data_IF_321394636961
#
_entry.id   IF_321394636961
#
_cell.length_a   1.000
_cell.length_b   1.000
_cell.length_c   1.000
_cell.angle_alpha   90.00
_cell.angle_beta   90.00
_cell.angle_gamma   90.00
#
_symmetry.space_group_name_H-M   'P 1'
#
loop_
_entity.id
_entity.type
_entity.pdbx_description
1 polymer ?
#
# COMPACT_ATOMS: atom_id res chain seq x y z
N UNK A 1 10.46 -22.87 -18.29
CA UNK A 1 9.75 -21.93 -17.54
C UNK A 1 10.75 -21.73 -16.79
N UNK A 2 11.08 -19.55 -16.72
CA UNK A 2 12.18 -19.40 -15.87
C UNK A 2 10.63 -18.32 -15.07
N UNK A 3 11.34 -18.33 -13.39
CA UNK A 3 11.28 -17.70 -12.41
C UNK A 3 11.91 -16.07 -12.79
N UNK A 4 11.10 -15.23 -11.80
CA UNK A 4 11.90 -13.59 -11.86
C UNK A 4 11.24 -13.42 -9.98
N UNK A 5 12.01 -13.97 -9.66
CA UNK A 5 11.96 -13.06 -8.25
C UNK A 5 13.43 -12.07 -7.52
N UNK A 6 13.07 -12.18 -5.93
CA UNK A 6 14.35 -11.17 -5.20
C UNK A 6 15.91 -12.28 -5.50
N UNK A 7 15.40 -13.48 -5.31
CA UNK A 7 16.28 -14.63 -5.38
C UNK A 7 17.20 -14.68 -6.55
N UNK A 8 16.09 -14.85 -7.90
CA UNK A 8 16.57 -15.26 -9.02
C UNK A 8 17.24 -13.93 -9.47
N UNK A 9 16.84 -12.49 -9.31
CA UNK A 9 17.29 -11.60 -10.28
C UNK A 9 18.32 -10.81 -8.86
N UNK A 10 19.35 -11.31 -8.19
CA UNK A 10 20.12 -10.63 -7.46
C UNK A 10 21.19 -9.39 -8.16
N UNK A 11 21.21 -10.11 -9.39
CA UNK A 11 22.14 -9.05 -10.49
C UNK A 11 21.07 -8.07 -11.39
N UNK A 12 21.30 -7.22 -12.21
CA UNK A 12 20.57 -6.49 -13.29
C UNK A 12 21.14 -7.23 -14.39
N UNK A 13 22.53 -7.71 -14.55
CA UNK A 13 22.34 -8.30 -15.60
C UNK A 13 22.20 -9.78 -15.95
N UNK A 14 21.20 -10.61 -14.73
CA UNK A 14 20.56 -11.82 -14.86
C UNK A 14 19.49 -11.36 -15.09
N UNK A 15 18.37 -10.07 -14.35
CA UNK A 15 17.35 -9.37 -15.19
C UNK A 15 17.25 -9.74 -16.32
N UNK A 16 18.50 -8.77 -17.22
CA UNK A 16 18.50 -8.09 -18.39
C UNK A 16 18.32 -9.80 -19.12
N UNK A 17 19.30 -10.62 -18.70
CA UNK A 17 19.12 -12.00 -19.78
C UNK A 17 18.07 -12.76 -19.60
N UNK A 18 17.00 -12.50 -18.51
CA UNK A 18 16.15 -13.35 -18.38
C UNK A 18 14.90 -12.69 -19.90
N UNK A 19 15.25 -11.69 -19.60
CA UNK A 19 13.90 -11.05 -19.99
C UNK A 19 13.99 -11.05 -21.67
N UNK A 20 15.70 -10.78 -21.97
CA UNK A 20 16.35 -10.80 -23.72
C UNK A 20 15.76 -12.40 -24.09
N UNK A 21 16.09 -13.53 -22.72
CA UNK A 21 15.77 -15.10 -23.30
C UNK A 21 14.17 -15.12 -23.86
N UNK A 22 13.25 -14.72 -22.92
CA UNK A 22 11.57 -14.49 -23.06
C UNK A 22 11.16 -13.65 -24.52
N UNK A 23 12.16 -12.93 -24.93
CA UNK A 23 11.78 -11.41 -25.92
C UNK A 23 12.06 -12.37 -27.18
N UNK A 24 12.95 -12.95 -27.09
CA UNK A 24 14.14 -13.87 -28.34
C UNK A 24 13.35 -15.52 -27.96
N UNK A 25 12.04 -15.84 -27.17
CA UNK A 25 11.45 -17.08 -27.49
C UNK A 25 12.08 -18.45 -27.15
N UNK A 26 13.33 -18.08 -26.45
CA UNK A 26 13.67 -19.37 -25.91
C UNK A 26 13.50 -19.59 -24.20
N UNK A 27 12.39 -19.39 -24.16
CA UNK A 27 11.59 -19.24 -22.74
C UNK A 27 10.19 -19.23 -23.13
N UNK A 28 9.48 -20.12 -22.75
CA UNK A 28 7.90 -20.21 -23.05
C UNK A 28 7.14 -19.22 -22.49
N UNK A 29 7.44 -19.56 -20.77
CA UNK A 29 6.43 -19.10 -19.58
C UNK A 29 7.68 -17.80 -18.58
N UNK A 30 7.24 -16.91 -18.39
CA UNK A 30 7.92 -16.11 -17.81
C UNK A 30 6.80 -16.15 -16.47
N UNK A 31 7.41 -15.92 -15.16
CA UNK A 31 6.93 -16.08 -14.10
C UNK A 31 8.07 -15.37 -12.93
N UNK A 32 6.72 -14.24 -12.59
CA UNK A 32 7.67 -12.99 -11.79
C UNK A 32 6.59 -12.25 -11.00
N UNK A 33 6.62 -10.87 -9.94
CA UNK A 33 5.85 -10.17 -9.41
C UNK A 33 6.39 -8.71 -10.31
N UNK A 34 5.26 -8.31 -9.70
CA UNK A 34 5.33 -6.84 -10.69
C UNK A 34 6.22 -6.06 -11.22
N UNK A 35 7.66 -6.67 -11.10
CA UNK A 35 8.80 -6.33 -11.61
C UNK A 35 8.59 -6.80 -13.32
N UNK A 36 7.83 -7.69 -13.42
CA UNK A 36 8.10 -8.33 -14.56
C UNK A 36 6.57 -7.61 -15.47
N UNK A 37 6.05 -6.94 -14.58
CA UNK A 37 4.60 -6.25 -15.48
C UNK A 37 5.40 -4.50 -15.83
N UNK A 38 6.17 -3.77 -15.62
CA UNK A 38 6.53 -2.59 -15.73
C UNK A 38 7.41 -2.05 -16.49
N UNK A 39 7.38 -1.76 -17.67
CA UNK A 39 8.13 -1.45 -18.85
C UNK A 39 8.23 -2.37 -19.35
N UNK A 40 8.36 -3.30 -19.61
CA UNK A 40 8.25 -4.61 -20.47
C UNK A 40 7.13 -4.89 -21.32
N UNK A 41 7.88 -4.66 -22.98
CA UNK A 41 6.68 -5.08 -23.93
C UNK A 41 7.04 -5.70 -24.87
N UNK A 42 6.36 -7.13 -24.82
CA UNK A 42 6.34 -8.48 -25.53
C UNK A 42 5.51 -8.68 -26.88
N UNK A 43 5.86 -8.79 -28.37
CA UNK A 43 4.94 -8.71 -28.74
C UNK A 43 4.16 -10.31 -29.41
N UNK A 44 4.83 -11.60 -28.44
CA UNK A 44 4.33 -12.49 -28.78
C UNK A 44 4.05 -13.18 -27.28
N UNK A 45 3.24 -12.50 -26.47
CA UNK A 45 2.83 -12.88 -25.28
C UNK A 45 0.91 -12.89 -25.97
N UNK A 46 0.89 -14.44 -25.99
CA UNK A 46 -0.68 -14.90 -26.12
C UNK A 46 -0.99 -14.77 -24.89
N UNK A 47 -1.31 -15.49 -23.98
CA UNK A 47 -1.44 -15.60 -22.44
C UNK A 47 -0.93 -15.43 -21.20
N UNK A 48 -1.72 -14.41 -20.26
CA UNK A 48 -1.14 -13.72 -19.40
C UNK A 48 -2.28 -14.03 -17.86
N UNK A 49 -1.53 -14.83 -16.64
CA UNK A 49 -1.73 -15.33 -15.54
C UNK A 49 -1.66 -14.13 -14.34
N UNK A 50 -2.69 -13.88 -13.57
CA UNK A 50 -2.71 -12.87 -12.87
C UNK A 50 -2.98 -14.28 -11.57
N UNK A 51 -1.97 -14.25 -10.70
CA UNK A 51 -2.18 -15.20 -9.58
C UNK A 51 -2.80 -14.87 -8.49
N UNK A 52 -3.64 -15.06 -7.56
CA UNK A 52 -3.82 -14.51 -5.90
C UNK A 52 -4.40 -12.96 -6.29
N UNK A 53 -5.17 -12.83 -6.92
CA UNK A 53 -5.88 -11.27 -7.26
C UNK A 53 -5.86 -10.68 -5.90
N UNK A 54 -6.93 -11.90 -4.88
CA UNK A 54 -7.51 -11.71 -3.59
C UNK A 54 -5.85 -10.64 -2.33
N UNK A 55 -4.82 -11.20 -2.65
CA UNK A 55 -3.35 -10.85 -2.35
C UNK A 55 -3.58 -9.26 -2.34
N UNK A 56 -3.85 -8.81 -3.51
CA UNK A 56 -3.82 -7.41 -3.47
C UNK A 56 -5.31 -6.61 -2.91
N UNK A 57 -6.30 -7.02 -3.07
CA UNK A 57 -7.34 -6.80 -3.17
C UNK A 57 -7.92 -6.45 -1.04
N UNK A 58 -7.00 -7.71 -0.69
CA UNK A 58 -6.99 -7.64 0.51
C UNK A 58 -6.43 -6.78 1.36
N UNK A 59 -5.09 -6.07 0.63
CA UNK A 59 -3.97 -5.33 1.83
C UNK A 59 -4.66 -4.15 2.41
N UNK A 60 -4.36 -4.19 3.26
CA UNK A 60 -5.02 -3.22 4.62
C UNK A 60 -4.80 -1.64 4.21
N UNK A 61 -4.74 -0.92 2.71
CA UNK A 61 -4.50 0.45 2.90
C UNK A 61 -5.78 0.34 1.78
N UNK A 62 -5.93 2.18 2.26
CA UNK A 62 -7.44 2.53 1.69
C UNK A 62 -7.07 3.00 -0.07
N UNK A 63 -5.79 2.48 -0.69
CA UNK A 63 -5.66 2.55 -2.44
C UNK A 63 -5.92 0.97 -2.26
N UNK A 64 -5.75 0.24 -1.70
CA UNK A 64 -5.54 -1.21 -2.27
C UNK A 64 -6.37 -1.49 -3.58
N UNK A 65 -7.72 -1.30 -3.83
CA UNK A 65 -8.36 -1.24 -4.92
C UNK A 65 -8.11 -0.65 -5.91
N UNK A 66 -7.58 0.26 -5.93
CA UNK A 66 -7.43 1.71 -7.10
C UNK A 66 -5.78 0.72 -7.58
N UNK A 67 -4.95 0.19 -6.46
CA UNK A 67 -3.69 0.09 -6.77
C UNK A 67 -4.27 -1.96 -7.21
N UNK A 68 -4.99 -2.30 -7.17
CA UNK A 68 -5.42 -3.92 -7.76
C UNK A 68 -5.64 -3.51 -8.82
N UNK A 69 -6.88 -2.23 -9.66
CA UNK A 69 -7.39 -2.58 -10.57
C UNK A 69 -6.38 -1.96 -11.51
N UNK A 70 -5.47 -0.52 -11.06
CA UNK A 70 -4.12 -0.38 -11.94
C UNK A 70 -3.32 -1.63 -12.54
N UNK A 71 -2.53 -2.40 -11.61
CA UNK A 71 -2.12 -3.27 -11.62
C UNK A 71 -2.29 -4.40 -12.92
N UNK A 72 -3.86 -4.70 -12.69
CA UNK A 72 -4.65 -6.04 -13.06
C UNK A 72 -4.57 -5.55 -14.67
N UNK A 73 -5.60 -4.01 -14.79
CA UNK A 73 -5.18 -3.38 -16.08
C UNK A 73 -3.80 -3.79 -16.88
N UNK A 74 -2.73 -3.11 -16.40
CA UNK A 74 -1.34 -3.10 -16.83
C UNK A 74 -1.20 -4.09 -17.10
N UNK A 75 -1.32 -5.21 -16.62
CA UNK A 75 -0.63 -6.64 -16.34
C UNK A 75 -1.70 -7.34 -17.69
N UNK A 76 -3.13 -6.88 -17.70
CA UNK A 76 -4.24 -7.17 -18.84
C UNK A 76 -3.74 -6.83 -20.00
N UNK A 77 -3.27 -5.49 -20.08
CA UNK A 77 -2.69 -5.29 -21.49
C UNK A 77 -1.48 -5.67 -22.10
N UNK A 78 -0.90 -6.48 -21.71
CA UNK A 78 0.10 -7.36 -22.08
C UNK A 78 -0.13 -8.45 -23.11
N UNK A 79 -1.62 -8.73 -23.31
CA UNK A 79 -1.89 -10.04 -23.68
C UNK A 79 -2.43 -9.68 -24.82
N UNK A 80 -1.98 -10.24 -26.11
CA UNK A 80 -2.77 -10.06 -27.39
C UNK A 80 -2.34 -8.63 -28.01
N UNK A 81 -0.97 -8.90 -28.85
CA UNK A 81 -0.63 -7.26 -29.60
C UNK A 81 -0.48 -7.89 -31.42
N UNK A 82 -0.82 -7.19 -32.52
CA UNK A 82 -0.30 -7.14 -33.75
C UNK A 82 -1.34 -8.35 -34.13
N UNK A 83 -2.99 -8.04 -33.93
CA UNK A 83 -3.69 -8.55 -34.57
C UNK A 83 -4.16 -10.12 -34.35
N UNK A 84 -3.62 -10.45 -33.26
CA UNK A 84 -3.56 -11.61 -32.35
C UNK A 84 -4.40 -11.72 -30.79
N UNK A 85 -5.68 -11.81 -30.77
CA UNK A 85 -6.77 -11.53 -29.46
C UNK A 85 -6.05 -12.78 -28.01
N UNK A 86 -5.15 -11.76 -27.06
CA UNK A 86 -4.69 -12.40 -25.99
C UNK A 86 -5.48 -12.71 -25.43
N UNK A 87 -5.44 -13.91 -23.89
CA UNK A 87 -6.02 -14.17 -23.28
C UNK A 87 -5.73 -13.92 -21.77
N UNK A 88 -6.83 -13.30 -20.70
CA UNK A 88 -6.19 -13.14 -19.36
C UNK A 88 -7.05 -13.82 -18.51
N UNK A 89 -5.99 -14.56 -17.62
CA UNK A 89 -6.37 -15.47 -16.70
C UNK A 89 -6.52 -14.62 -15.60
N UNK A 90 -7.78 -14.62 -14.81
CA UNK A 90 -7.57 -13.78 -13.42
C UNK A 90 -7.97 -14.87 -12.31
N UNK A 91 -7.28 -15.41 -10.96
CA UNK A 91 -7.54 -16.10 -10.08
C UNK A 91 -7.49 -15.27 -9.21
N UNK A 92 -9.08 -15.79 -8.41
CA UNK A 92 -9.75 -14.94 -7.54
C UNK A 92 -10.44 -15.84 -6.68
N UNK A 93 -10.31 -15.65 -5.30
CA UNK A 93 -11.70 -16.28 -4.63
C UNK A 93 -12.74 -15.42 -5.09
N UNK A 94 -13.06 -14.24 -4.87
CA UNK A 94 -13.83 -12.98 -4.74
C UNK A 94 -14.19 -12.95 -6.13
N UNK A 95 -14.76 -13.86 -7.08
CA UNK A 95 -15.37 -13.33 -8.37
C UNK A 95 -16.42 -12.15 -8.42
N UNK A 96 -16.92 -12.09 -7.70
CA UNK A 96 -18.42 -11.23 -7.87
C UNK A 96 -17.90 -9.75 -6.92
N UNK A 97 -16.34 -9.74 -6.69
CA UNK A 97 -15.58 -8.55 -6.29
C UNK A 97 -16.41 -7.30 -7.72
N UNK A 98 -16.60 -6.05 -7.30
CA UNK A 98 -16.81 -4.97 -7.97
C UNK A 98 -15.49 -4.80 -8.96
N UNK A 99 -14.55 -4.45 -7.99
CA UNK A 99 -13.19 -4.33 -8.75
C UNK A 99 -12.34 -5.14 -9.97
N UNK A 100 -12.93 -6.20 -9.50
CA UNK A 100 -12.70 -7.90 -11.01
C UNK A 100 -13.74 -7.23 -11.76
N UNK A 101 -15.06 -7.37 -11.64
CA UNK A 101 -16.12 -6.76 -13.23
C UNK A 101 -15.35 -5.68 -13.92
N UNK A 102 -14.75 -4.66 -12.72
CA UNK A 102 -14.55 -3.41 -13.50
C UNK A 102 -12.82 -3.67 -14.29
N UNK A 103 -12.22 -4.19 -13.58
CA UNK A 103 -10.89 -4.33 -14.69
C UNK A 103 -11.28 -5.35 -15.92
N UNK A 104 -12.28 -6.29 -15.57
CA UNK A 104 -12.82 -6.84 -16.97
C UNK A 104 -13.29 -6.10 -18.54
N UNK A 105 -14.15 -5.30 -17.70
CA UNK A 105 -15.28 -4.33 -18.09
C UNK A 105 -13.82 -3.44 -18.45
N UNK A 106 -12.71 -2.98 -18.07
CA UNK A 106 -11.70 -2.16 -18.35
C UNK A 106 -12.91 -0.49 -18.20
N UNK A 107 -13.52 -0.68 -17.13
CA UNK A 107 -14.31 0.37 -16.44
C UNK A 107 -13.45 1.65 -15.60
N UNK A 108 -12.44 2.46 -15.93
CA UNK A 108 -11.77 3.18 -14.85
C UNK A 108 -12.72 3.92 -14.36
N UNK A 109 -13.67 4.72 -14.76
CA UNK A 109 -14.56 5.81 -14.68
C UNK A 109 -15.40 5.41 -13.23
N UNK A 110 -15.85 4.29 -13.66
CA UNK A 110 -16.55 3.28 -11.86
C UNK A 110 -15.87 2.97 -10.94
N UNK A 111 -14.45 2.71 -11.31
CA UNK A 111 -13.80 2.32 -10.14
C UNK A 111 -13.42 3.69 -9.52
N UNK A 112 -13.07 4.66 -10.54
CA UNK A 112 -12.86 6.34 -9.71
C UNK A 112 -13.72 6.53 -8.67
N UNK A 113 -15.29 6.59 -9.29
CA UNK A 113 -16.38 7.31 -8.67
C UNK A 113 -16.37 6.58 -7.74
N UNK A 114 -16.62 5.18 -7.52
CA UNK A 114 -16.31 4.67 -6.49
C UNK A 114 -15.83 4.69 -5.74
N UNK A 115 -14.47 4.75 -5.83
CA UNK A 115 -13.20 4.74 -4.85
C UNK A 115 -13.29 6.41 -3.97
N UNK A 116 -13.87 7.56 -4.59
CA UNK A 116 -13.46 8.56 -4.74
C UNK A 116 -15.14 8.95 -3.59
N UNK A 117 -16.07 7.92 -3.51
CA UNK A 117 -17.27 8.31 -2.57
C UNK A 117 -17.07 7.14 -1.35
N UNK A 118 -16.29 6.18 -1.58
CA UNK A 118 -15.89 5.52 -0.33
C UNK A 118 -14.86 6.22 0.21
N UNK A 119 -13.82 7.17 -0.10
CA UNK A 119 -12.45 7.73 0.75
C UNK A 119 -13.32 9.16 0.85
N UNK A 120 -14.24 9.64 0.73
CA UNK A 120 -15.12 10.85 0.54
C UNK A 120 -15.82 10.52 2.22
N UNK A 121 -16.47 9.00 2.39
CA UNK A 121 -17.38 8.63 3.49
C UNK A 121 -16.52 8.27 4.65
N UNK A 122 -15.52 7.46 4.63
CA UNK A 122 -14.60 6.99 5.64
C UNK A 122 -13.43 7.96 5.51
N UNK A 123 -13.24 9.12 5.51
CA UNK A 123 -12.46 10.27 5.51
C UNK A 123 -10.77 10.28 4.96
N UNK A 124 -10.66 9.88 3.49
CA UNK A 124 -9.47 9.59 3.19
C UNK A 124 -9.01 10.22 1.71
N UNK A 125 -7.94 10.80 1.49
CA UNK A 125 -7.51 11.73 0.51
C UNK A 125 -7.98 10.98 -0.61
N UNK A 126 -8.77 12.25 -1.74
CA UNK A 126 -8.28 14.02 -1.76
C UNK A 126 -9.32 14.74 -0.36
N UNK A 127 -10.28 13.67 0.15
CA UNK A 127 -11.02 14.65 1.37
C UNK A 127 -10.72 15.19 2.54
N UNK A 128 -9.54 14.49 2.72
CA UNK A 128 -8.70 14.75 3.82
C UNK A 128 -7.22 14.47 3.87
N UNK A 129 -6.32 14.70 4.90
CA UNK A 129 -4.66 14.07 4.79
C UNK A 129 -4.73 13.82 5.95
N UNK A 130 -3.71 12.56 5.83
CA UNK A 130 -3.56 11.51 6.57
C UNK A 130 -2.17 11.88 7.61
N UNK A 131 -1.77 12.08 8.57
CA UNK A 131 -0.86 11.89 9.59
C UNK A 131 -0.40 10.31 10.01
N UNK A 132 0.18 9.65 10.08
CA UNK A 132 0.47 8.28 10.43
C UNK A 132 1.54 9.00 11.88
N UNK A 133 1.21 8.73 13.04
CA UNK A 133 2.22 8.81 14.31
C UNK A 133 2.47 7.82 14.54
N UNK A 134 3.71 6.91 13.77
CA UNK A 134 4.51 5.77 14.14
C UNK A 134 5.24 6.19 15.77
N UNK A 135 5.33 4.96 16.85
CA UNK A 135 5.62 4.38 17.96
C UNK A 135 6.66 3.53 17.91
N UNK A 136 7.38 3.71 18.90
CA UNK A 136 8.67 2.65 18.70
C UNK A 136 9.28 2.47 20.08
N UNK A 137 9.61 1.32 20.19
CA UNK A 137 10.33 0.93 21.55
C UNK A 137 10.92 -0.92 21.66
N UNK A 138 12.13 -1.11 22.16
CA UNK A 138 12.32 -1.91 22.64
C UNK A 138 11.14 -3.32 23.46
N UNK A 139 10.73 -2.52 23.95
CA UNK A 139 9.60 -3.24 25.40
C UNK A 139 7.92 -2.75 24.59
N UNK A 140 7.37 -4.08 24.47
CA UNK A 140 6.04 -3.94 24.04
C UNK A 140 4.90 -3.71 25.04
N UNK A 141 5.18 -4.10 26.13
CA UNK A 141 4.03 -3.72 27.05
C UNK A 141 4.49 -2.27 27.35
N UNK A 142 5.62 -1.78 27.42
CA UNK A 142 5.74 -0.32 28.10
C UNK A 142 5.30 0.69 26.78
N UNK A 143 5.29 0.31 25.48
CA UNK A 143 5.14 0.65 23.99
C UNK A 143 3.40 0.95 23.87
N UNK A 144 2.57 -0.20 24.55
CA UNK A 144 1.39 -0.21 24.73
C UNK A 144 1.16 0.80 25.41
N UNK A 145 1.28 0.67 26.49
CA UNK A 145 0.88 2.28 27.65
C UNK A 145 1.48 3.48 27.33
N UNK A 146 2.77 3.42 26.65
CA UNK A 146 3.10 4.91 25.76
C UNK A 146 2.24 5.29 24.64
N UNK A 147 1.81 4.36 23.58
CA UNK A 147 0.73 4.41 22.72
C UNK A 147 -0.48 4.93 23.05
N UNK A 148 -1.04 4.21 24.42
CA UNK A 148 -2.62 4.61 24.83
C UNK A 148 -2.48 6.17 25.01
N UNK A 149 -1.02 6.27 26.46
CA UNK A 149 -1.26 8.24 26.76
C UNK A 149 -0.88 8.95 25.86
N UNK A 150 -0.26 8.53 24.43
CA UNK A 150 -0.45 9.36 23.27
C UNK A 150 -1.31 9.70 22.48
N UNK A 151 -2.11 8.10 22.31
CA UNK A 151 -3.40 8.48 21.54
C UNK A 151 -4.49 9.42 22.33
N UNK A 152 -4.10 9.42 23.81
CA UNK A 152 -5.47 10.20 24.43
C UNK A 152 -5.27 11.58 24.56
N UNK A 153 -3.49 11.93 24.97
CA UNK A 153 -3.28 13.55 24.22
C UNK A 153 -3.68 13.81 23.41
N UNK A 154 -3.65 13.22 22.18
CA UNK A 154 -4.02 13.45 20.92
C UNK A 154 -5.81 13.75 20.72
N UNK A 155 -6.66 12.84 21.14
CA UNK A 155 -7.59 13.47 21.53
C UNK A 155 -8.19 14.01 21.85
N UNK A 156 -7.98 14.08 22.86
CA UNK A 156 -8.17 15.76 23.72
C UNK A 156 -7.61 16.82 23.20
N UNK A 157 -6.53 17.11 21.74
CA UNK A 157 -7.02 18.30 20.97
C UNK A 157 -7.50 18.15 19.42
N UNK A 158 -7.64 16.50 19.09
CA UNK A 158 -7.94 16.68 17.43
C UNK A 158 -9.00 15.80 17.52
N UNK A 159 -9.65 15.23 18.66
CA UNK A 159 -11.10 14.69 19.04
C UNK A 159 -11.33 13.26 17.84
N UNK A 160 -12.23 13.52 17.55
CA UNK A 160 -12.50 12.11 16.51
C UNK A 160 -11.84 11.85 15.66
N UNK A 161 -10.75 12.33 15.80
CA UNK A 161 -10.05 12.31 13.62
C UNK A 161 -8.60 11.44 14.12
N UNK A 162 -8.79 11.07 15.72
CA UNK A 162 -8.02 10.55 16.22
C UNK A 162 -8.37 8.84 16.08
N UNK A 163 -7.42 8.20 15.53
CA UNK A 163 -7.57 6.48 15.21
C UNK A 163 -6.50 5.88 16.36
N UNK A 164 -6.65 4.65 16.13
CA UNK A 164 -5.62 3.88 17.66
C UNK A 164 -5.58 4.41 18.44
N UNK A 165 -4.38 3.34 19.15
CA UNK A 165 -3.36 3.02 18.42
C UNK A 165 -3.92 1.34 18.35
N UNK A 166 -2.98 1.31 17.09
CA UNK A 166 -2.65 0.05 16.04
C UNK A 166 -1.36 -0.65 15.73
N UNK A 167 -1.59 -1.95 15.56
CA UNK A 167 -0.63 -2.36 14.85
C UNK A 167 -0.72 -2.20 13.47
N UNK A 168 0.27 -1.82 12.80
CA UNK A 168 0.86 -1.61 11.74
C UNK A 168 1.07 -3.20 11.19
N UNK A 169 1.35 -3.57 9.53
CA UNK A 169 1.19 -4.27 9.04
C UNK A 169 2.89 -5.09 9.32
N UNK A 170 4.14 -4.06 9.37
CA UNK A 170 5.12 -4.35 9.91
C UNK A 170 5.21 -3.61 11.60
N UNK A 171 4.63 -4.82 12.50
CA UNK A 171 4.67 -4.73 13.97
C UNK A 171 5.96 -4.60 14.28
N UNK A 172 6.95 -5.27 13.89
CA UNK A 172 8.63 -5.10 14.43
C UNK A 172 9.48 -4.64 13.39
N UNK A 173 10.45 -4.01 13.76
CA UNK A 173 11.92 -4.12 12.66
C UNK A 173 12.81 -4.12 13.59
N UNK A 174 13.84 -5.13 13.24
CA UNK A 174 14.83 -5.35 14.45
C UNK A 174 14.56 -6.08 15.60
N UNK A 175 15.04 -5.54 17.18
CA UNK A 175 14.69 -5.28 18.27
C UNK A 175 13.50 -4.25 18.84
N UNK A 176 12.70 -3.34 17.66
CA UNK A 176 11.77 -2.32 17.81
C UNK A 176 10.47 -2.78 17.18
N UNK A 177 9.97 -2.83 18.17
CA UNK A 177 8.21 -3.23 18.27
C UNK A 177 7.10 -1.62 18.18
N UNK A 178 6.51 -1.30 17.24
CA UNK A 178 5.63 -0.54 16.28
C UNK A 178 4.49 -0.22 17.13
N UNK A 179 3.84 0.76 16.62
CA UNK A 179 2.48 1.01 17.07
C UNK A 179 2.17 2.21 16.21
N UNK A 180 0.70 2.43 15.67
CA UNK A 180 0.84 3.33 15.07
C UNK A 180 -0.64 4.30 15.17
N UNK A 181 -0.80 5.56 15.35
CA UNK A 181 -2.10 6.41 15.40
C UNK A 181 -1.96 7.33 13.97
N UNK A 182 -3.13 6.98 13.52
CA UNK A 182 -3.67 7.38 12.56
C UNK A 182 -4.78 8.94 12.97
N UNK A 183 -3.91 10.13 12.27
CA UNK A 183 -4.97 11.53 12.68
C UNK A 183 -5.37 11.63 10.77
N UNK A 184 -6.79 11.99 10.90
CA UNK A 184 -7.15 12.26 9.30
C UNK A 184 -7.67 13.67 9.90
N UNK A 185 -7.31 14.76 8.83
CA UNK A 185 -7.34 15.94 9.14
C UNK A 185 -7.77 16.63 7.70
N UNK A 186 -8.71 17.34 7.50
CA UNK A 186 -9.56 18.18 6.82
C UNK A 186 -8.59 18.95 5.80
N UNK A 187 -9.11 18.58 4.48
CA UNK A 187 -7.97 19.40 3.41
C UNK A 187 -7.40 20.60 3.89
N UNK A 188 -8.99 21.22 4.02
CA UNK A 188 -8.73 22.95 4.64
C UNK A 188 -8.35 23.33 5.86
N UNK A 189 -7.61 22.28 6.91
CA UNK A 189 -7.18 22.72 7.43
C UNK A 189 -6.09 23.35 7.95
N UNK A 190 -4.96 23.96 8.85
CA UNK A 190 -4.10 24.49 8.70
C UNK A 190 -3.23 23.41 9.16
N UNK A 191 -2.34 23.04 8.48
CA UNK A 191 -1.16 22.22 8.78
C UNK A 191 -0.35 22.29 9.39
N UNK A 192 0.24 23.84 9.74
CA UNK A 192 0.68 24.23 10.44
C UNK A 192 1.18 24.37 11.69
N UNK A 193 -0.43 24.89 12.19
CA UNK A 193 -1.31 24.28 13.18
C UNK A 193 -1.40 23.30 13.99
N UNK A 194 -1.52 22.21 12.91
CA UNK A 194 -1.53 20.61 13.41
C UNK A 194 -0.15 19.93 13.61
N UNK A 195 1.08 20.19 12.61
CA UNK A 195 2.07 20.07 13.34
C UNK A 195 2.57 21.06 14.80
N UNK A 196 2.29 22.15 14.80
CA UNK A 196 2.74 22.52 15.99
C UNK A 196 2.32 22.11 17.09
N UNK A 197 1.15 21.73 17.09
CA UNK A 197 0.21 20.97 18.25
C UNK A 197 1.05 19.42 18.55
N UNK A 198 0.97 18.54 17.25
CA UNK A 198 2.01 17.39 17.44
C UNK A 198 3.12 17.63 18.36
N UNK A 199 3.70 18.65 17.65
CA UNK A 199 5.32 18.72 18.58
C UNK A 199 5.25 18.93 19.87
N UNK A 200 4.22 19.96 20.12
CA UNK A 200 4.21 20.00 21.31
C UNK A 200 3.87 19.13 22.66
N UNK A 201 2.58 18.71 22.13
CA UNK A 201 2.41 17.37 22.86
C UNK A 201 3.53 16.05 22.58
N UNK A 202 3.74 15.57 22.19
CA UNK A 202 5.18 15.03 21.82
C UNK A 202 6.11 15.18 22.96
N UNK A 203 6.78 16.85 22.47
CA UNK A 203 8.09 17.25 23.97
C UNK A 203 7.20 17.28 24.94
N UNK A 204 6.00 17.60 25.75
CA UNK A 204 5.16 17.14 26.94
C UNK A 204 5.64 15.69 27.53
N UNK A 205 4.96 14.79 26.60
CA UNK A 205 5.35 13.59 26.80
C UNK A 205 6.49 13.22 27.05
N UNK A 206 7.65 13.49 26.05
CA UNK A 206 9.07 13.21 26.13
C UNK A 206 9.58 13.74 27.47
N UNK A 207 9.24 14.73 28.16
CA UNK A 207 9.76 15.70 29.44
C UNK A 207 9.46 14.30 30.52
N UNK A 208 8.41 13.64 30.44
CA UNK A 208 8.36 12.31 31.40
C UNK A 208 9.36 11.63 31.67
N UNK A 209 10.28 11.35 32.31
CA UNK A 209 11.07 10.19 32.31
C UNK A 209 10.85 9.26 32.56
N UNK A 210 9.13 8.50 32.67
CA UNK A 210 9.03 7.33 32.19
C UNK A 210 8.77 6.92 30.54
N UNK A 211 8.39 7.93 29.54
CA UNK A 211 8.11 8.06 28.28
C UNK A 211 9.84 8.51 27.45
N UNK A 212 10.80 8.46 28.44
CA UNK A 212 12.30 9.36 27.20
C UNK A 212 12.80 8.56 26.17
N UNK A 213 12.75 6.90 26.64
CA UNK A 213 12.96 5.75 25.70
C UNK A 213 11.78 5.62 24.37
N UNK A 214 10.70 6.27 24.17
CA UNK A 214 9.71 6.29 22.79
C UNK A 214 10.59 7.18 21.85
N UNK A 215 10.42 6.02 20.80
CA UNK A 215 11.17 7.38 19.68
C UNK A 215 9.31 6.88 18.57
N UNK A 216 9.49 8.60 18.42
CA UNK A 216 8.33 9.21 17.88
C UNK A 216 8.68 9.54 15.96
N UNK A 217 7.72 9.38 15.15
CA UNK A 217 8.07 9.96 14.04
C UNK A 217 6.64 10.04 13.17
N UNK A 218 6.65 10.90 12.45
CA UNK A 218 5.72 11.28 11.70
C UNK A 218 5.42 10.99 10.34
N UNK A 219 4.62 10.60 9.31
CA UNK A 219 4.58 10.34 7.99
C UNK A 219 3.45 10.98 7.93
N UNK A 220 3.67 12.06 6.92
CA UNK A 220 2.61 13.00 6.30
C UNK A 220 1.96 12.46 4.80
N UNK A 221 0.61 12.49 4.83
CA UNK A 221 0.44 11.99 3.45
C UNK A 221 0.99 10.40 2.80
N UNK A 222 1.13 9.47 3.66
CA UNK A 222 2.06 7.97 3.36
C UNK A 222 1.53 7.99 2.26
N UNK A 223 2.78 7.46 1.16
CA UNK A 223 2.26 6.56 -0.07
C UNK A 223 2.28 5.18 0.02
#
# INVERSE_FOLDING_TARGET
YKRQDLDTTRTRAAYEKIIADFEQGKTDILIGTQMVSKGLDFDHVSIVGILNADTMLNYPDFRSYERAFQLMAQVAGRAGRKNKRGRVVLQTKSIDHPIIHQVIGNNYEEMVDGQLAERQMFHYPPYYRLVYVYLKNHNEALLDQMAAVMADKLRTVFGNRVLGPDKPPVARIQTLFIKKIVLKIEQNAPMGRARELLQRIQKEMLEDERYKSLIVYYDVDPM
#
